data_IF_351922117469
#
_entry.id   IF_351922117469
#
_cell.length_a   1.000
_cell.length_b   1.000
_cell.length_c   1.000
_cell.angle_alpha   90.00
_cell.angle_beta   90.00
_cell.angle_gamma   90.00
#
_symmetry.space_group_name_H-M   'P 1'
#
loop_
_entity.id
_entity.type
_entity.pdbx_description
1 polymer ?
#
# COMPACT_ATOMS: atom_id res chain seq x y z
N UNK A 1 -68.71 -0.87 -39.48
CA UNK A 1 -68.54 0.20 -37.97
C UNK A 1 -67.26 -0.20 -37.48
N UNK A 2 -66.34 0.87 -37.88
CA UNK A 2 -65.14 1.01 -37.29
C UNK A 2 -65.49 1.69 -35.92
N UNK A 3 -65.00 1.47 -34.50
CA UNK A 3 -64.24 1.88 -33.23
C UNK A 3 -64.60 1.28 -32.21
N UNK A 4 -64.03 0.42 -31.42
CA UNK A 4 -62.98 0.37 -30.58
C UNK A 4 -62.00 0.28 -29.97
N UNK A 5 -60.82 -0.44 -30.92
CA UNK A 5 -59.58 -0.30 -30.71
C UNK A 5 -58.21 0.67 -30.42
N UNK A 6 -58.63 1.82 -31.41
CA UNK A 6 -58.04 2.66 -31.69
C UNK A 6 -58.09 3.73 -30.30
N UNK A 7 -58.48 3.77 -29.55
CA UNK A 7 -58.59 5.12 -28.63
C UNK A 7 -57.58 4.46 -26.95
N UNK A 8 -57.24 3.53 -26.66
CA UNK A 8 -56.31 2.93 -26.03
C UNK A 8 -54.79 3.19 -26.31
N UNK A 9 -54.66 3.40 -27.55
CA UNK A 9 -53.38 3.52 -27.92
C UNK A 9 -52.86 4.86 -27.98
N UNK A 10 -53.98 5.56 -28.48
CA UNK A 10 -53.61 7.06 -28.34
C UNK A 10 -53.62 8.19 -27.38
N UNK A 11 -54.10 7.78 -25.90
CA UNK A 11 -54.47 8.33 -24.86
C UNK A 11 -52.82 7.40 -23.49
N UNK A 12 -52.22 6.94 -24.18
CA UNK A 12 -51.33 6.62 -23.49
C UNK A 12 -49.69 6.98 -24.11
N UNK A 13 -49.53 8.24 -24.80
CA UNK A 13 -48.44 8.93 -26.04
C UNK A 13 -48.12 10.26 -25.47
N UNK A 14 -48.88 10.75 -24.62
CA UNK A 14 -49.44 12.71 -24.03
C UNK A 14 -48.76 12.74 -22.72
N UNK A 15 -48.06 12.18 -22.43
CA UNK A 15 -47.54 12.13 -20.97
C UNK A 15 -46.07 11.73 -20.67
N UNK A 16 -45.14 11.79 -21.60
CA UNK A 16 -43.64 10.97 -21.62
C UNK A 16 -42.73 11.72 -22.57
N UNK A 17 -43.34 13.14 -22.90
CA UNK A 17 -41.84 13.83 -22.95
C UNK A 17 -41.85 15.58 -22.92
N UNK A 18 -41.82 15.75 -21.89
CA UNK A 18 -40.93 17.33 -21.52
C UNK A 18 -40.75 17.34 -20.64
N UNK A 19 -39.53 17.58 -20.58
CA UNK A 19 -38.35 18.48 -20.05
C UNK A 19 -38.00 18.29 -18.54
N UNK A 20 -36.76 17.90 -18.44
CA UNK A 20 -36.19 17.57 -16.66
C UNK A 20 -34.69 17.17 -17.23
N UNK A 21 -33.79 17.94 -17.79
CA UNK A 21 -31.77 18.14 -17.76
C UNK A 21 -31.79 18.30 -16.23
N UNK A 22 -31.20 17.95 -15.22
CA UNK A 22 -31.06 18.17 -14.13
C UNK A 22 -29.68 18.88 -14.14
N UNK A 23 -29.51 19.87 -14.25
CA UNK A 23 -28.40 20.97 -14.56
C UNK A 23 -27.89 20.81 -12.68
N UNK A 24 -26.75 20.53 -12.42
CA UNK A 24 -25.96 20.85 -11.15
C UNK A 24 -26.54 20.87 -9.70
N UNK A 25 -25.43 20.29 -8.48
CA UNK A 25 -25.41 20.86 -7.52
C UNK A 25 -26.20 20.00 -6.50
N UNK A 26 -25.93 18.80 -6.02
CA UNK A 26 -25.98 18.56 -4.67
C UNK A 26 -24.88 17.85 -4.25
N UNK A 27 -23.87 18.72 -3.62
CA UNK A 27 -22.78 17.74 -2.74
C UNK A 27 -22.59 16.74 -1.80
N UNK A 28 -22.29 15.32 -2.26
CA UNK A 28 -21.69 14.50 -1.77
C UNK A 28 -20.13 14.61 -2.46
N UNK A 29 -19.38 14.94 -1.20
CA UNK A 29 -17.84 15.14 -1.42
C UNK A 29 -17.63 13.44 -1.91
N UNK A 30 -17.42 12.76 -2.85
CA UNK A 30 -16.73 11.73 -3.06
C UNK A 30 -15.36 11.73 -2.65
N UNK A 31 -15.26 11.61 -1.44
CA UNK A 31 -13.63 11.12 -1.24
C UNK A 31 -13.13 10.32 -1.80
N UNK A 32 -12.13 11.48 -2.79
CA UNK A 32 -11.07 10.92 -4.37
C UNK A 32 -10.59 9.94 -3.39
N UNK A 33 -10.33 8.67 -3.25
CA UNK A 33 -9.09 8.02 -2.37
C UNK A 33 -8.17 8.59 -2.64
N UNK A 34 -7.48 9.63 -1.50
CA UNK A 34 -6.46 9.95 -1.38
C UNK A 34 -5.66 8.67 -1.50
N UNK A 35 -4.59 8.17 -2.46
CA UNK A 35 -3.51 7.36 -2.51
C UNK A 35 -3.05 7.71 -0.76
N UNK A 36 -2.63 7.37 0.26
CA UNK A 36 -1.86 7.02 1.20
C UNK A 36 -0.46 7.21 0.44
N UNK A 37 0.06 8.16 0.18
CA UNK A 37 1.45 8.59 -0.45
C UNK A 37 2.33 7.52 0.56
N UNK A 38 2.76 6.39 0.10
CA UNK A 38 3.24 5.60 0.65
C UNK A 38 4.90 6.30 0.40
N UNK A 39 5.38 6.17 0.97
CA UNK A 39 6.80 7.08 0.59
C UNK A 39 7.23 5.76 0.73
N UNK A 40 7.83 5.04 -0.59
CA UNK A 40 8.29 4.31 -0.79
C UNK A 40 9.85 4.97 -1.57
N UNK A 41 10.53 5.37 -0.03
CA UNK A 41 12.01 5.32 0.03
C UNK A 41 12.36 4.64 -1.05
N UNK A 42 12.85 5.26 -2.10
CA UNK A 42 13.16 4.24 -3.29
C UNK A 42 15.21 4.56 -3.34
N UNK A 43 15.70 3.36 -2.67
CA UNK A 43 16.66 2.77 -2.26
C UNK A 43 17.85 2.80 -3.76
N UNK A 44 18.30 4.60 -3.59
CA UNK A 44 18.97 4.31 -5.11
C UNK A 44 20.63 4.16 -4.41
N UNK A 45 20.96 2.90 -4.55
CA UNK A 45 22.55 2.70 -4.50
C UNK A 45 23.26 3.70 -5.62
N UNK A 46 24.19 4.27 -5.47
CA UNK A 46 25.50 4.86 -5.84
C UNK A 46 25.60 6.01 -5.49
N UNK A 47 26.78 5.84 -4.83
CA UNK A 47 27.57 7.18 -4.53
C UNK A 47 27.36 7.46 -6.02
N UNK A 48 27.12 8.76 -6.41
CA UNK A 48 27.89 10.12 -6.79
C UNK A 48 27.37 11.70 -6.23
N UNK A 49 28.48 12.58 -6.20
CA UNK A 49 27.99 13.83 -5.73
C UNK A 49 28.09 14.73 -6.70
N UNK A 50 26.80 15.54 -5.86
CA UNK A 50 26.35 16.83 -6.75
C UNK A 50 25.19 17.59 -5.42
N UNK A 51 26.32 18.95 -5.27
CA UNK A 51 25.77 20.16 -4.63
C UNK A 51 24.11 20.54 -4.81
N UNK A 52 23.26 20.00 -3.42
CA UNK A 52 22.31 21.02 -3.83
C UNK A 52 22.35 21.75 -2.11
N UNK A 53 22.79 22.43 -1.66
CA UNK A 53 22.40 23.03 -0.52
C UNK A 53 21.10 22.80 0.51
N UNK A 54 20.60 22.38 1.45
CA UNK A 54 19.41 22.38 2.08
C UNK A 54 18.94 21.08 1.99
N UNK A 55 19.36 19.94 2.76
CA UNK A 55 18.92 19.16 3.90
C UNK A 55 19.51 17.97 4.66
N UNK A 56 20.30 18.79 5.89
CA UNK A 56 21.05 17.82 6.37
C UNK A 56 20.08 16.96 7.61
N UNK A 57 20.06 15.86 6.72
CA UNK A 57 19.50 14.49 7.99
C UNK A 57 20.45 14.67 9.02
N UNK A 58 20.69 15.74 9.63
CA UNK A 58 21.52 15.88 11.30
C UNK A 58 21.28 14.61 11.60
N UNK A 59 22.13 13.21 11.89
CA UNK A 59 22.40 12.45 12.42
C UNK A 59 22.40 12.84 14.08
N UNK A 60 21.51 13.42 14.74
CA UNK A 60 21.46 13.64 15.82
C UNK A 60 21.86 12.50 16.62
N UNK A 61 22.26 12.87 18.04
CA UNK A 61 22.93 12.04 18.87
C UNK A 61 23.18 10.86 18.95
N UNK A 62 24.51 10.52 18.19
CA UNK A 62 24.58 9.12 17.67
C UNK A 62 24.84 8.12 18.62
N UNK A 63 24.34 7.89 19.11
CA UNK A 63 23.72 6.63 20.06
C UNK A 63 22.46 6.14 20.71
N UNK A 64 21.42 6.85 19.95
CA UNK A 64 19.73 6.68 20.42
C UNK A 64 19.35 6.57 19.56
N UNK A 65 17.82 5.59 19.18
CA UNK A 65 17.22 4.88 18.75
C UNK A 65 15.84 6.07 18.19
N UNK A 66 15.76 6.95 19.13
CA UNK A 66 15.01 7.79 19.23
C UNK A 66 14.11 8.46 17.65
N UNK A 67 14.99 8.59 16.69
CA UNK A 67 14.66 8.75 15.46
C UNK A 67 15.61 8.05 14.43
N UNK A 68 16.03 7.02 14.42
CA UNK A 68 16.40 5.84 13.90
C UNK A 68 15.65 4.83 13.38
N UNK A 69 15.89 5.42 11.60
CA UNK A 69 14.83 4.56 10.18
C UNK A 69 15.65 3.68 10.07
N UNK A 70 15.00 2.37 10.25
CA UNK A 70 16.09 0.87 9.87
C UNK A 70 15.36 0.05 8.89
N UNK A 71 14.22 0.48 8.32
CA UNK A 71 13.37 -0.10 7.50
C UNK A 71 12.93 -0.97 7.24
N UNK A 72 12.28 -1.82 6.35
CA UNK A 72 11.15 -2.84 6.95
C UNK A 72 11.80 -4.11 7.25
N UNK A 73 11.04 -4.92 8.38
CA UNK A 73 11.50 -6.36 8.86
C UNK A 73 12.69 -6.16 9.55
N UNK A 74 12.93 -4.94 10.03
CA UNK A 74 14.32 -4.22 10.81
C UNK A 74 14.20 -3.59 12.06
N UNK A 75 14.47 -3.53 13.00
CA UNK A 75 14.37 -2.17 14.19
C UNK A 75 15.37 -2.04 14.49
N UNK A 76 15.48 -0.51 15.30
CA UNK A 76 17.16 -0.47 16.03
C UNK A 76 17.03 -0.94 17.57
N UNK A 77 18.42 -1.59 17.50
CA UNK A 77 19.31 -1.51 18.63
C UNK A 77 20.31 -0.52 19.06
N UNK A 78 20.41 -0.60 20.44
CA UNK A 78 21.96 -0.20 20.93
C UNK A 78 22.62 -1.22 21.08
N UNK A 79 23.92 -1.09 20.56
CA UNK A 79 24.80 -1.95 20.65
C UNK A 79 25.67 -1.68 22.11
N UNK A 80 25.45 -2.81 22.62
CA UNK A 80 26.53 -3.01 24.26
C UNK A 80 28.00 -2.45 23.95
N UNK A 81 28.43 -2.83 22.73
CA UNK A 81 29.66 -2.48 22.43
C UNK A 81 30.44 -1.27 22.26
N UNK A 82 29.68 -0.77 21.48
CA UNK A 82 29.88 0.44 21.01
C UNK A 82 28.63 1.61 21.11
N UNK A 83 27.94 1.30 22.33
CA UNK A 83 26.84 2.49 22.51
C UNK A 83 26.11 3.01 20.99
N UNK A 84 26.02 2.75 20.12
CA UNK A 84 25.80 3.09 19.17
C UNK A 84 24.60 2.41 18.30
N UNK A 85 23.66 3.34 17.75
CA UNK A 85 22.53 2.89 17.30
C UNK A 85 22.80 2.04 16.14
N UNK A 86 22.40 0.55 16.01
CA UNK A 86 22.40 -0.32 14.75
C UNK A 86 21.32 -0.66 14.57
N UNK A 87 21.06 -1.28 13.46
CA UNK A 87 19.85 -2.04 12.63
C UNK A 87 20.01 -3.18 12.50
N UNK A 88 18.95 -3.89 13.31
CA UNK A 88 18.88 -5.58 13.44
C UNK A 88 17.72 -5.90 12.32
N UNK A 89 18.04 -7.61 12.25
CA UNK A 89 16.43 -8.09 11.89
C UNK A 89 15.67 -8.18 13.17
N UNK A 90 14.01 -7.78 12.64
CA UNK A 90 13.19 -8.11 13.51
C UNK A 90 13.28 -9.69 14.27
N UNK A 91 13.40 -9.77 15.64
CA UNK A 91 13.59 -11.31 16.61
C UNK A 91 11.94 -11.94 16.05
N UNK A 92 11.10 -11.18 16.26
CA UNK A 92 9.45 -11.67 15.59
C UNK A 92 8.32 -10.76 15.54
N UNK A 93 7.76 -10.95 14.92
CA UNK A 93 6.72 -10.74 14.24
C UNK A 93 5.38 -10.22 14.75
N UNK A 94 4.22 -9.28 15.04
CA UNK A 94 3.00 -9.73 15.44
C UNK A 94 2.51 -10.79 15.05
N UNK A 95 1.67 -11.63 15.54
CA UNK A 95 0.84 -12.79 14.80
C UNK A 95 -0.33 -11.85 14.28
N UNK A 96 -0.67 -11.79 12.78
CA UNK A 96 -1.54 -11.16 12.03
C UNK A 96 -1.59 -11.86 10.97
N UNK A 97 -2.70 -12.47 10.71
CA UNK A 97 -2.82 -13.24 9.38
C UNK A 97 -3.33 -12.46 8.59
N UNK A 98 -2.46 -12.18 7.50
CA UNK A 98 -2.66 -11.11 6.40
C UNK A 98 -1.44 -11.76 5.02
N UNK A 99 -1.91 -12.70 4.46
CA UNK A 99 -1.05 -13.61 3.84
C UNK A 99 -0.41 -12.73 2.67
N UNK A 100 0.98 -13.48 2.04
CA UNK A 100 1.24 -12.61 1.12
C UNK A 100 2.41 -13.93 0.68
N UNK A 101 2.45 -13.72 -0.76
CA UNK A 101 3.55 -14.21 -1.68
C UNK A 101 5.14 -13.72 -1.62
N UNK A 102 5.93 -13.82 -1.52
CA UNK A 102 7.08 -13.53 -1.80
C UNK A 102 8.41 -13.62 -3.06
N UNK A 103 8.92 -12.39 -3.83
CA UNK A 103 9.07 -12.80 -5.07
C UNK A 103 10.25 -14.09 -5.10
N UNK A 104 10.45 -14.59 -4.00
CA UNK A 104 11.34 -16.20 -3.34
C UNK A 104 10.50 -17.49 -3.96
N UNK A 105 9.28 -17.01 -4.01
CA UNK A 105 8.09 -17.83 -4.27
C UNK A 105 7.64 -18.73 -3.39
N UNK A 106 8.03 -18.21 -1.80
CA UNK A 106 7.78 -18.37 -0.61
C UNK A 106 6.48 -17.68 -0.09
N UNK A 107 5.40 -18.52 0.48
CA UNK A 107 4.42 -18.16 1.23
C UNK A 107 4.69 -17.17 2.97
N UNK A 108 3.91 -15.98 3.02
CA UNK A 108 4.06 -15.82 4.36
C UNK A 108 2.99 -15.52 4.90
N UNK A 109 2.55 -15.37 6.53
CA UNK A 109 1.77 -15.45 7.03
C UNK A 109 1.46 -13.83 6.83
N UNK A 110 2.33 -13.11 7.31
CA UNK A 110 2.25 -10.87 7.01
C UNK A 110 3.63 -10.56 6.11
N UNK A 111 3.36 -9.48 6.08
CA UNK A 111 3.98 -8.37 5.73
C UNK A 111 5.30 -8.27 6.81
N UNK A 112 5.10 -8.33 7.45
CA UNK A 112 6.16 -8.59 8.73
C UNK A 112 7.19 -9.62 8.03
N UNK A 113 6.82 -10.59 7.94
CA UNK A 113 7.30 -11.81 7.79
C UNK A 113 8.35 -12.14 6.40
N UNK A 114 7.79 -11.59 5.53
CA UNK A 114 8.00 -10.84 4.37
C UNK A 114 9.93 -10.86 4.32
N UNK A 115 9.48 -9.29 5.36
CA UNK A 115 10.87 -8.51 5.07
C UNK A 115 11.41 -8.76 6.30
N UNK A 116 11.22 -9.36 7.44
CA UNK A 116 11.95 -10.29 8.56
C UNK A 116 13.08 -11.34 7.77
N UNK A 117 12.24 -12.45 6.84
CA UNK A 117 12.66 -13.20 6.11
C UNK A 117 14.19 -12.93 4.88
N UNK A 118 13.46 -11.63 4.30
CA UNK A 118 14.63 -10.74 3.42
C UNK A 118 16.01 -10.34 4.14
N UNK A 119 15.65 -9.78 5.26
CA UNK A 119 16.91 -9.71 6.18
C UNK A 119 17.58 -10.45 6.55
N UNK A 120 17.08 -11.56 7.20
CA UNK A 120 17.61 -12.99 7.68
C UNK A 120 18.36 -13.52 6.26
N UNK A 121 17.94 -13.33 5.46
CA UNK A 121 18.48 -14.29 3.78
C UNK A 121 19.07 -13.46 3.16
N UNK A 122 19.60 -12.00 4.01
CA UNK A 122 20.26 -10.91 3.26
C UNK A 122 19.64 -10.58 1.55
N UNK A 123 18.40 -11.23 1.58
CA UNK A 123 18.13 -11.08 -0.14
C UNK A 123 17.03 -10.09 -0.08
N UNK A 124 16.57 -9.41 -1.50
CA UNK A 124 15.77 -8.71 -1.86
C UNK A 124 14.44 -9.59 -1.89
N UNK A 125 13.66 -9.67 -0.81
CA UNK A 125 11.91 -9.97 -1.49
C UNK A 125 11.09 -9.12 -1.68
N UNK A 126 10.52 -8.71 -2.39
CA UNK A 126 9.54 -8.10 -2.82
C UNK A 126 8.30 -9.02 -2.69
N UNK A 127 6.87 -8.63 -2.59
CA UNK A 127 5.95 -8.76 -2.39
C UNK A 127 5.11 -9.04 -3.22
N UNK A 128 5.13 -10.26 -4.16
CA UNK A 128 4.62 -10.18 -5.29
C UNK A 128 2.84 -11.19 -5.61
N UNK A 129 2.30 -10.31 -6.33
CA UNK A 129 0.98 -10.93 -6.74
C UNK A 129 1.15 -12.43 -7.38
N UNK A 130 0.73 -14.10 -7.13
CA UNK A 130 1.32 -14.53 -7.82
C UNK A 130 0.34 -15.90 -7.00
N UNK A 131 -0.64 -16.30 -7.52
CA UNK A 131 -2.09 -17.26 -6.79
C UNK A 131 -1.56 -18.71 -6.70
N UNK A 132 -0.03 -18.75 -7.46
CA UNK A 132 0.84 -20.28 -7.33
C UNK A 132 1.15 -20.38 -5.87
N UNK A 133 1.88 -19.57 -5.21
CA UNK A 133 2.07 -19.37 -3.90
C UNK A 133 1.58 -20.09 -2.83
N UNK A 134 -0.38 -19.76 -2.62
CA UNK A 134 -0.84 -19.77 -2.10
C UNK A 134 -1.66 -21.14 -1.29
N UNK A 135 -1.19 -21.88 -2.72
CA UNK A 135 -0.98 -23.41 -2.90
C UNK A 135 -0.13 -24.25 -2.67
N UNK A 136 1.21 -24.07 -2.41
CA UNK A 136 2.40 -24.35 -1.35
C UNK A 136 2.06 -24.71 -0.41
N UNK A 137 1.67 -23.75 0.05
CA UNK A 137 1.30 -23.33 1.83
C UNK A 137 0.50 -24.42 3.01
N UNK A 138 -0.49 -25.17 1.77
CA UNK A 138 -1.34 -26.17 1.62
C UNK A 138 -1.14 -27.75 1.94
N UNK A 139 0.16 -27.99 1.50
CA UNK A 139 0.64 -29.31 1.36
C UNK A 139 2.02 -29.85 2.41
#
# INVERSE_FOLDING_TARGET
MFKCWSTVLVLGFIFLESEGRPTKEAGYVLKSYQPQIRLRHKQERSQESSRIKGFHIQDGPLGSCENKYCGLGRHCVISRETGQAECACMNLCKRHYKPVCGSDGEFYENHCEVHRAACLKKQKITIVHNEDCFFKANV
#
